data_IF_019490518478
#
_entry.id   IF_019490518478
#
_cell.length_a   1.000
_cell.length_b   1.000
_cell.length_c   1.000
_cell.angle_alpha   90.00
_cell.angle_beta   90.00
_cell.angle_gamma   90.00
#
_symmetry.space_group_name_H-M   'P 1'
#
loop_
_entity.id
_entity.type
_entity.pdbx_description
1 polymer ?
#
# COMPACT_ATOMS: atom_id res chain seq x y z
N UNK A 1 -0.16 77.92 1.32
CA UNK A 1 -0.86 77.30 0.61
C UNK A 1 -1.45 76.13 1.28
N UNK A 2 -1.57 75.83 2.18
CA UNK A 2 -1.46 74.27 2.66
C UNK A 2 -2.89 73.91 3.53
N UNK A 3 -3.77 74.57 3.43
CA UNK A 3 -5.12 74.23 3.73
C UNK A 3 -6.07 73.50 2.83
N UNK A 4 -6.11 73.71 1.64
CA UNK A 4 -6.54 73.17 0.91
C UNK A 4 -6.66 71.52 0.65
N UNK A 5 -5.38 70.81 0.98
CA UNK A 5 -5.11 69.95 1.04
C UNK A 5 -5.29 69.04 2.34
N UNK A 6 -5.50 69.58 3.38
CA UNK A 6 -5.80 68.73 4.63
C UNK A 6 -7.19 69.11 4.48
N UNK A 7 -8.02 69.52 4.16
CA UNK A 7 -9.53 69.75 3.98
C UNK A 7 -10.01 68.76 3.04
N UNK A 8 -9.74 68.60 1.95
CA UNK A 8 -9.66 67.30 1.48
C UNK A 8 -9.46 66.07 1.55
N UNK A 9 -8.52 66.03 2.12
CA UNK A 9 -7.84 64.64 2.95
C UNK A 9 -8.96 64.52 3.97
N UNK A 10 -9.26 65.11 5.17
CA UNK A 10 -9.82 64.82 5.90
C UNK A 10 -11.43 64.65 5.34
N UNK A 11 -12.26 65.17 4.64
CA UNK A 11 -13.25 64.96 3.70
C UNK A 11 -13.04 63.24 2.83
N UNK A 12 -12.31 63.10 2.01
CA UNK A 12 -11.87 62.12 1.64
C UNK A 12 -11.96 60.62 2.52
N UNK A 13 -10.78 61.30 3.55
CA UNK A 13 -10.73 59.51 4.92
C UNK A 13 -12.18 59.58 5.20
N UNK A 14 -13.22 60.67 5.93
CA UNK A 14 -14.33 60.37 6.60
C UNK A 14 -15.42 59.33 5.34
N UNK A 15 -15.48 60.39 4.02
CA UNK A 15 -16.32 59.85 3.08
C UNK A 15 -15.59 58.52 2.55
N UNK A 16 -14.42 58.02 2.62
CA UNK A 16 -13.90 56.41 2.35
C UNK A 16 -14.18 55.55 3.63
N UNK A 17 -13.81 55.59 4.99
CA UNK A 17 -14.42 54.94 6.16
C UNK A 17 -16.33 55.09 6.10
N UNK A 18 -16.82 55.39 5.67
CA UNK A 18 -18.29 55.58 5.42
C UNK A 18 -18.79 54.87 4.56
N UNK A 19 -18.70 55.07 3.32
CA UNK A 19 -18.69 53.99 2.13
C UNK A 19 -18.21 52.87 2.39
N UNK A 20 -17.26 53.09 2.49
CA UNK A 20 -16.39 51.55 2.63
C UNK A 20 -16.95 50.60 3.71
N UNK A 21 -17.17 51.17 4.67
CA UNK A 21 -18.14 50.03 5.83
C UNK A 21 -19.70 50.07 5.29
N UNK A 22 -19.91 50.57 4.33
CA UNK A 22 -21.60 50.65 3.84
C UNK A 22 -21.26 49.36 3.04
N UNK A 23 -20.22 49.33 1.90
CA UNK A 23 -20.38 48.61 0.45
C UNK A 23 -19.42 47.14 0.88
N UNK A 24 -18.46 47.32 1.94
CA UNK A 24 -17.90 45.96 2.48
C UNK A 24 -18.25 45.66 3.52
N UNK A 25 -19.42 45.57 4.05
CA UNK A 25 -20.21 45.23 5.06
C UNK A 25 -20.89 43.79 4.59
N UNK A 26 -20.50 42.98 3.66
CA UNK A 26 -21.53 42.28 2.93
C UNK A 26 -20.85 40.84 3.36
N UNK A 27 -21.87 40.23 4.69
CA UNK A 27 -21.76 39.14 4.73
C UNK A 27 -20.83 38.06 5.39
N UNK A 28 -20.39 39.01 6.36
CA UNK A 28 -19.29 38.78 7.64
C UNK A 28 -20.08 37.25 8.09
N UNK A 29 -20.14 35.96 8.07
CA UNK A 29 -20.78 35.16 8.83
C UNK A 29 -21.05 35.50 10.36
N UNK A 30 -21.94 35.69 10.63
CA UNK A 30 -22.50 35.67 12.18
C UNK A 30 -22.24 35.11 13.18
N UNK A 31 -22.58 33.65 12.66
CA UNK A 31 -22.82 32.50 13.30
C UNK A 31 -21.96 31.56 12.86
N UNK A 32 -20.95 30.61 13.51
CA UNK A 32 -20.62 29.69 13.41
C UNK A 32 -21.80 28.78 14.87
N UNK A 33 -22.69 27.92 13.36
CA UNK A 33 -23.15 27.37 13.95
C UNK A 33 -22.82 25.86 14.40
N UNK A 34 -22.83 25.33 14.75
CA UNK A 34 -22.40 23.81 14.85
C UNK A 34 -23.43 22.98 14.10
N UNK A 35 -23.06 22.30 12.85
CA UNK A 35 -23.88 21.68 12.05
C UNK A 35 -24.29 20.26 12.87
N UNK A 36 -25.99 20.81 13.56
CA UNK A 36 -26.79 19.78 13.91
C UNK A 36 -27.30 19.31 12.61
N UNK A 37 -27.46 17.91 12.42
CA UNK A 37 -27.85 16.99 11.30
C UNK A 37 -29.35 17.94 10.60
N UNK A 38 -30.11 17.96 11.75
CA UNK A 38 -31.55 18.82 11.18
C UNK A 38 -31.14 19.99 10.23
N UNK A 39 -29.85 21.28 10.23
CA UNK A 39 -29.61 21.94 9.48
C UNK A 39 -29.17 21.31 7.83
N UNK A 40 -29.15 20.11 7.53
CA UNK A 40 -28.50 19.56 6.52
C UNK A 40 -30.15 19.45 5.42
N UNK A 41 -31.42 20.00 5.78
CA UNK A 41 -32.72 19.72 6.14
C UNK A 41 -33.13 20.77 5.67
N UNK A 42 -32.57 21.62 4.96
CA UNK A 42 -32.67 22.97 4.81
C UNK A 42 -32.94 22.93 3.07
N UNK A 43 -33.89 22.99 2.47
CA UNK A 43 -34.78 22.78 0.74
C UNK A 43 -34.38 24.42 0.60
N UNK A 44 -34.47 25.46 1.03
CA UNK A 44 -33.79 26.85 0.45
C UNK A 44 -32.30 26.98 -0.02
N UNK A 45 -31.82 25.62 0.15
CA UNK A 45 -30.59 25.83 -0.15
C UNK A 45 -29.91 24.91 -1.31
N UNK A 46 -30.15 25.56 -2.67
CA UNK A 46 -29.93 24.91 -3.96
C UNK A 46 -28.53 24.23 -3.63
N UNK A 47 -28.87 22.67 -3.58
CA UNK A 47 -28.13 22.05 -3.36
C UNK A 47 -26.71 21.82 -5.21
N UNK A 48 -25.49 22.28 -5.48
CA UNK A 48 -25.01 22.36 -6.34
C UNK A 48 -25.60 21.08 -7.32
N UNK A 49 -26.01 21.91 -8.64
CA UNK A 49 -26.03 20.97 -9.64
C UNK A 49 -25.18 19.59 -9.69
N UNK A 50 -25.61 18.47 -9.38
CA UNK A 50 -24.68 17.27 -9.56
C UNK A 50 -24.36 17.41 -11.00
N UNK A 51 -23.12 17.71 -11.08
CA UNK A 51 -22.68 17.17 -12.69
C UNK A 51 -22.91 15.62 -13.20
N UNK A 52 -23.56 15.90 -14.28
CA UNK A 52 -24.09 14.47 -15.26
C UNK A 52 -22.67 14.11 -15.17
N UNK A 53 -22.96 12.61 -14.30
CA UNK A 53 -22.38 11.37 -14.61
C UNK A 53 -22.37 10.75 -15.77
N UNK A 54 -21.28 11.18 -16.55
CA UNK A 54 -20.76 10.12 -18.33
C UNK A 54 -20.62 8.92 -18.07
N UNK A 55 -21.17 7.98 -18.46
CA UNK A 55 -21.24 6.65 -18.70
C UNK A 55 -19.47 6.22 -18.22
N UNK A 56 -18.60 7.03 -18.61
CA UNK A 56 -17.38 6.65 -18.88
C UNK A 56 -16.57 6.65 -17.25
N UNK A 57 -17.43 7.74 -16.59
CA UNK A 57 -16.92 8.01 -15.29
C UNK A 57 -17.66 7.10 -14.22
N UNK A 58 -18.65 6.69 -14.51
CA UNK A 58 -19.11 5.18 -13.98
C UNK A 58 -18.09 4.03 -13.96
N UNK A 59 -17.84 3.99 -15.40
CA UNK A 59 -16.85 2.84 -15.42
C UNK A 59 -15.57 2.84 -14.92
N UNK A 60 -15.40 4.22 -14.32
CA UNK A 60 -14.33 4.37 -13.43
C UNK A 60 -14.29 4.05 -12.20
N UNK A 61 -15.49 4.58 -11.88
CA UNK A 61 -15.61 3.96 -10.74
C UNK A 61 -15.09 2.82 -9.70
N UNK A 62 -15.12 1.52 -10.14
CA UNK A 62 -14.71 0.66 -10.15
C UNK A 62 -12.88 0.63 -9.67
N UNK A 63 -12.41 1.57 -9.92
CA UNK A 63 -11.18 1.49 -10.16
C UNK A 63 -10.61 2.75 -8.47
N UNK A 64 -11.60 3.43 -8.33
CA UNK A 64 -11.44 4.20 -7.15
C UNK A 64 -11.21 3.09 -5.87
N UNK A 65 -10.69 4.21 -5.01
CA UNK A 65 -10.39 3.48 -3.43
C UNK A 65 -12.03 2.88 -3.23
N UNK A 66 -11.24 2.13 -2.31
CA UNK A 66 -13.10 1.34 -1.42
C UNK A 66 -13.85 2.15 -1.04
N UNK A 67 -13.36 2.99 -0.56
CA UNK A 67 -13.83 4.40 0.24
C UNK A 67 -14.89 4.96 -0.46
N UNK A 68 -14.25 5.38 -1.57
CA UNK A 68 -15.16 6.06 -2.55
C UNK A 68 -16.85 5.76 -3.23
N UNK A 69 -16.71 4.42 -3.28
CA UNK A 69 -17.96 3.58 -3.35
C UNK A 69 -18.36 3.54 -1.66
N UNK A 70 -18.09 2.81 -1.05
CA UNK A 70 -17.96 1.98 0.21
C UNK A 70 -18.43 3.53 1.34
N UNK A 71 -19.44 3.55 1.78
CA UNK A 71 -19.60 4.95 3.02
C UNK A 71 -19.05 3.74 4.15
N UNK A 72 -18.86 2.75 4.60
CA UNK A 72 -18.33 1.69 5.49
C UNK A 72 -17.13 1.90 5.77
N UNK A 73 -15.88 2.34 4.60
CA UNK A 73 -14.48 2.50 4.52
C UNK A 73 -14.01 3.85 4.95
N UNK A 74 -13.28 4.38 6.09
CA UNK A 74 -12.88 5.36 5.94
C UNK A 74 -11.58 5.61 6.13
N UNK A 75 -11.00 6.31 6.01
CA UNK A 75 -9.90 7.24 4.92
C UNK A 75 -8.57 6.72 6.10
N UNK A 76 -7.23 6.02 5.89
CA UNK A 76 -6.45 6.32 7.44
C UNK A 76 -5.01 6.54 6.98
N UNK A 77 -5.13 8.27 6.45
CA UNK A 77 -3.95 9.24 6.29
C UNK A 77 -2.88 8.99 7.03
N UNK A 78 -3.31 8.98 8.31
CA UNK A 78 -2.40 9.22 9.60
C UNK A 78 -1.65 7.72 9.78
N UNK A 79 -2.21 6.57 9.53
CA UNK A 79 -1.42 5.09 9.68
C UNK A 79 -0.59 5.50 7.97
N UNK A 80 -0.73 5.30 6.78
CA UNK A 80 0.16 5.77 5.57
C UNK A 80 0.94 7.02 5.92
N UNK A 81 1.21 8.19 7.12
CA UNK A 81 2.16 8.81 7.21
C UNK A 81 3.33 7.77 8.26
N UNK A 82 2.87 7.51 8.99
CA UNK A 82 3.21 6.92 10.22
C UNK A 82 3.89 5.41 9.24
N UNK A 83 3.46 4.41 8.36
CA UNK A 83 4.23 3.59 7.63
C UNK A 83 5.36 4.08 7.22
N UNK A 84 4.91 5.49 6.25
CA UNK A 84 6.21 6.40 5.65
C UNK A 84 7.29 6.61 6.42
N UNK A 85 7.44 7.07 7.80
CA UNK A 85 7.91 7.55 8.71
C UNK A 85 8.85 6.52 9.33
N UNK A 86 7.84 5.38 9.32
CA UNK A 86 9.06 4.26 9.69
C UNK A 86 9.76 3.53 8.36
N UNK A 87 9.15 3.31 7.30
CA UNK A 87 10.04 2.63 6.05
C UNK A 87 11.29 2.27 6.21
N UNK A 88 12.11 3.27 6.21
CA UNK A 88 13.40 2.88 6.34
C UNK A 88 14.22 1.77 7.18
N UNK A 89 13.21 2.04 8.75
CA UNK A 89 13.72 0.95 9.19
C UNK A 89 13.12 -0.40 9.31
N UNK A 90 11.64 -0.48 9.01
CA UNK A 90 10.91 -1.17 8.67
C UNK A 90 11.32 -2.53 7.32
N UNK A 91 12.01 -1.94 6.40
CA UNK A 91 12.92 -2.50 5.08
C UNK A 91 13.73 -3.04 5.53
N UNK A 92 14.91 -3.07 6.75
CA UNK A 92 15.78 -4.01 7.07
C UNK A 92 15.29 -4.79 7.56
N UNK A 93 14.55 -5.04 8.61
CA UNK A 93 13.57 -5.77 9.73
C UNK A 93 12.73 -6.75 8.06
N UNK A 94 11.79 -6.49 7.61
CA UNK A 94 11.14 -7.11 6.24
C UNK A 94 11.82 -8.03 5.51
N UNK A 95 13.24 -7.55 5.06
CA UNK A 95 13.91 -8.04 4.60
C UNK A 95 14.75 -9.36 5.17
N UNK A 96 15.09 -9.29 6.54
CA UNK A 96 15.69 -10.20 7.22
C UNK A 96 14.46 -11.31 7.89
N UNK A 97 13.09 -10.88 8.21
CA UNK A 97 11.98 -11.90 8.35
C UNK A 97 11.26 -12.71 6.96
N UNK A 98 11.41 -11.92 5.72
CA UNK A 98 11.01 -12.70 4.40
C UNK A 98 12.20 -13.68 4.44
N UNK A 99 13.49 -13.76 4.40
CA UNK A 99 14.49 -14.63 4.23
C UNK A 99 14.45 -15.46 4.75
N UNK A 100 14.05 -15.82 6.14
CA UNK A 100 13.77 -16.49 7.19
C UNK A 100 12.67 -17.54 6.73
N UNK A 101 11.74 -16.44 6.39
CA UNK A 101 10.17 -16.94 6.30
C UNK A 101 10.29 -18.13 4.56
N UNK A 102 10.88 -17.37 3.67
CA UNK A 102 11.25 -18.16 2.18
C UNK A 102 11.62 -19.13 2.63
N UNK A 103 13.28 -19.24 2.67
CA UNK A 103 14.07 -20.37 2.48
C UNK A 103 13.45 -21.67 3.15
N UNK A 104 12.33 -22.18 4.15
CA UNK A 104 12.01 -23.32 4.12
C UNK A 104 11.12 -23.45 3.52
N UNK A 105 9.86 -22.73 2.59
CA UNK A 105 8.64 -22.83 1.75
C UNK A 105 9.08 -23.14 0.62
N UNK A 106 10.36 -22.41 -0.16
CA UNK A 106 10.80 -22.72 -1.28
C UNK A 106 11.21 -24.06 -0.94
N UNK A 107 12.99 -24.63 -0.25
CA UNK A 107 12.88 -25.99 0.33
C UNK A 107 12.15 -26.83 0.22
N UNK A 108 10.85 -26.85 0.86
CA UNK A 108 9.94 -27.95 0.67
C UNK A 108 8.93 -27.90 -0.37
N UNK A 109 8.56 -26.95 -1.28
CA UNK A 109 8.13 -26.79 -2.17
C UNK A 109 9.11 -27.13 -3.93
N UNK A 110 9.99 -26.85 -3.46
CA UNK A 110 11.22 -27.36 -4.76
C UNK A 110 10.91 -29.21 -4.67
N UNK A 111 10.94 -29.78 -3.38
CA UNK A 111 11.02 -31.25 -3.50
C UNK A 111 9.36 -31.75 -3.94
N UNK A 112 8.26 -30.92 -3.80
CA UNK A 112 7.10 -31.64 -3.88
C UNK A 112 6.72 -31.17 -5.67
N UNK A 113 7.30 -30.48 -6.10
CA UNK A 113 6.78 -30.05 -7.69
C UNK A 113 7.24 -30.93 -9.08
N UNK A 114 6.90 -31.82 -9.24
CA UNK A 114 7.11 -33.05 -10.29
C UNK A 114 7.12 -31.98 -11.56
N UNK A 115 8.76 -31.98 -12.28
CA UNK A 115 8.84 -31.40 -13.31
C UNK A 115 10.46 -30.34 -13.74
N UNK A 116 10.76 -29.55 -14.46
CA UNK A 116 11.50 -28.48 -14.70
C UNK A 116 12.30 -27.99 -13.29
N UNK A 117 11.25 -27.88 -12.24
CA UNK A 117 11.60 -27.03 -11.29
C UNK A 117 12.03 -28.12 -10.01
N UNK A 118 12.21 -29.53 -9.91
CA UNK A 118 12.95 -30.38 -9.43
C UNK A 118 14.65 -30.53 -9.78
N UNK A 119 14.76 -29.71 -10.79
CA UNK A 119 16.62 -29.44 -11.37
C UNK A 119 16.37 -28.45 -10.05
N UNK A 120 15.92 -27.98 -9.37
CA UNK A 120 16.45 -27.01 -8.50
C UNK A 120 17.53 -27.26 -7.14
N UNK A 121 18.46 -27.53 -6.95
CA UNK A 121 19.18 -27.80 -5.90
C UNK A 121 19.20 -26.69 -4.68
N UNK A 122 19.05 -25.29 -4.42
CA UNK A 122 19.52 -23.94 -3.86
C UNK A 122 19.17 -22.87 -4.69
N UNK A 123 18.07 -22.19 -4.00
CA UNK A 123 18.02 -20.53 -4.46
C UNK A 123 18.60 -19.90 -3.19
N UNK A 124 19.79 -19.03 -3.73
CA UNK A 124 20.54 -18.33 -2.72
C UNK A 124 19.83 -16.74 -3.08
N UNK A 125 19.78 -15.93 -1.91
CA UNK A 125 19.64 -14.66 -1.97
C UNK A 125 20.26 -13.70 -1.72
N UNK A 126 20.67 -12.42 -2.68
CA UNK A 126 21.71 -12.05 -2.31
C UNK A 126 22.37 -11.52 -1.16
N UNK A 127 23.88 -10.83 -1.01
CA UNK A 127 24.73 -10.55 0.18
C UNK A 127 23.90 -9.95 1.15
N UNK A 128 23.13 -8.94 1.39
CA UNK A 128 22.60 -8.43 2.13
C UNK A 128 20.80 -9.68 3.43
N UNK A 129 21.15 -10.88 2.72
CA UNK A 129 20.47 -11.36 3.38
C UNK A 129 21.56 -12.19 4.91
N UNK A 130 21.56 -11.40 5.84
CA UNK A 130 22.14 -11.72 7.28
C UNK A 130 22.41 -12.94 7.94
N UNK A 131 21.30 -13.44 7.10
CA UNK A 131 20.96 -15.45 7.84
C UNK A 131 21.80 -16.01 6.51
N UNK A 132 23.07 -15.93 5.63
CA UNK A 132 24.09 -16.35 4.89
C UNK A 132 25.47 -16.20 5.09
N UNK A 133 26.00 -15.77 5.59
CA UNK A 133 27.08 -14.73 6.08
C UNK A 133 28.24 -15.84 6.33
N UNK A 134 28.20 -17.44 6.19
CA UNK A 134 29.55 -18.30 5.76
C UNK A 134 29.29 -18.54 4.40
N UNK A 135 28.69 -18.26 3.35
CA UNK A 135 28.88 -18.36 1.78
C UNK A 135 28.69 -17.07 1.00
N UNK A 136 29.87 -16.33 1.17
CA UNK A 136 30.66 -14.96 0.47
C UNK A 136 31.30 -15.27 -0.67
N UNK A 137 30.07 -15.92 -1.50
CA UNK A 137 31.02 -16.43 -2.96
C UNK A 137 31.11 -14.57 -3.84
N UNK A 138 32.53 -14.32 -4.40
CA UNK A 138 32.23 -13.37 -4.90
C UNK A 138 31.78 -12.97 -6.20
N UNK A 139 30.80 -13.54 -6.66
CA UNK A 139 30.15 -13.70 -7.42
C UNK A 139 28.58 -12.94 -6.92
N UNK A 140 28.18 -12.72 -6.02
CA UNK A 140 27.29 -12.46 -5.25
C UNK A 140 27.21 -10.71 -4.75
N UNK A 141 28.86 -10.57 -4.13
CA UNK A 141 28.67 -8.94 -3.74
C UNK A 141 28.31 -7.75 -4.44
N UNK A 142 27.81 -7.82 -5.32
CA UNK A 142 27.12 -6.59 -6.44
C UNK A 142 25.69 -6.54 -5.88
N UNK A 143 24.97 -7.74 -5.85
CA UNK A 143 23.47 -7.27 -5.62
C UNK A 143 22.44 -6.85 -4.56
N UNK A 144 21.67 -6.34 -4.99
CA UNK A 144 20.78 -5.72 -4.45
C UNK A 144 19.34 -5.93 -4.21
N UNK A 145 19.36 -6.13 -2.71
CA UNK A 145 17.92 -6.87 -2.02
C UNK A 145 17.60 -5.40 -1.41
N UNK A 146 16.16 -4.69 -2.04
CA UNK A 146 16.00 -3.55 -1.41
C UNK A 146 14.41 -3.40 -1.50
N UNK A 147 13.59 -3.42 -0.71
CA UNK A 147 12.07 -2.96 -1.12
C UNK A 147 12.05 -2.12 -2.15
N UNK A 148 12.79 -1.25 -1.98
CA UNK A 148 12.19 -0.01 -2.64
C UNK A 148 11.69 0.98 -1.25
N UNK A 149 11.76 2.46 -2.72
CA UNK A 149 11.82 4.10 -1.33
C UNK A 149 9.94 3.83 -1.33
N UNK A 150 9.10 3.12 -1.76
CA UNK A 150 7.67 3.81 -1.43
C UNK A 150 6.94 2.31 -0.75
N UNK A 151 6.56 2.65 0.46
CA UNK A 151 6.11 2.11 1.67
C UNK A 151 4.39 1.27 1.00
N UNK A 152 4.24 0.29 1.90
CA UNK A 152 2.60 -0.34 1.90
C UNK A 152 1.91 1.13 2.06
N UNK A 153 0.48 0.90 1.13
CA UNK A 153 -0.64 2.12 1.43
C UNK A 153 -1.81 1.25 2.10
N UNK A 154 -2.25 1.93 2.96
CA UNK A 154 -3.65 1.03 3.36
C UNK A 154 -4.48 2.26 2.50
N UNK A 155 -5.75 1.16 1.86
CA UNK A 155 -6.48 2.34 0.80
C UNK A 155 -7.68 2.55 1.87
N UNK A 156 -8.01 2.01 2.74
CA UNK A 156 -9.13 2.40 3.43
C UNK A 156 -9.43 1.62 4.69
N UNK A 157 -10.13 1.57 5.63
CA UNK A 157 -10.20 0.35 6.76
C UNK A 157 -11.92 0.61 6.99
N UNK A 158 -12.05 -0.64 7.24
CA UNK A 158 -13.70 -0.56 7.57
C UNK A 158 -13.92 -1.62 8.88
N UNK A 159 -13.95 -1.44 9.98
CA UNK A 159 -14.57 -2.03 11.27
C UNK A 159 -15.75 -2.77 11.59
N UNK A 160 -15.48 -3.69 12.01
CA UNK A 160 -16.62 -4.53 12.65
C UNK A 160 -16.42 -4.83 14.35
N UNK A 161 -17.48 -4.64 14.76
CA UNK A 161 -17.98 -4.86 16.63
C UNK A 161 -18.60 -5.98 16.34
N UNK A 162 -17.94 -6.68 16.98
CA UNK A 162 -18.64 -8.01 17.58
C UNK A 162 -19.25 -8.09 18.73
N UNK A 163 -20.28 -8.68 19.74
CA UNK A 163 -20.75 -8.82 20.60
C UNK A 163 -19.38 -9.91 21.67
N UNK A 164 -18.59 -10.68 21.23
CA UNK A 164 -17.69 -11.50 21.92
C UNK A 164 -16.69 -10.73 22.20
N UNK A 165 -16.57 -8.98 22.65
CA UNK A 165 -15.02 -8.94 22.54
C UNK A 165 -13.97 -9.22 21.54
N UNK A 166 -14.05 -9.25 19.97
CA UNK A 166 -13.19 -9.32 19.32
C UNK A 166 -13.65 -7.84 17.86
N UNK A 167 -12.66 -7.17 17.59
CA UNK A 167 -12.77 -5.99 16.61
C UNK A 167 -11.97 -7.35 15.15
N UNK A 168 -13.04 -6.56 14.37
CA UNK A 168 -12.81 -7.15 13.16
C UNK A 168 -12.35 -6.50 11.89
N UNK A 169 -11.16 -6.50 11.51
CA UNK A 169 -11.14 -5.13 10.42
C UNK A 169 -10.32 -5.33 9.08
N UNK A 170 -11.25 -4.68 8.02
CA UNK A 170 -10.85 -5.23 6.50
C UNK A 170 -10.43 -3.74 6.23
N UNK A 171 -8.95 -4.56 5.81
CA UNK A 171 -8.11 -3.38 5.30
C UNK A 171 -7.21 -3.80 4.00
N UNK A 172 -7.91 -3.05 2.78
CA UNK A 172 -6.89 -3.11 1.24
C UNK A 172 -6.02 -2.77 1.54
N UNK A 173 -4.55 -3.53 1.00
CA UNK A 173 -3.44 -3.01 1.42
C UNK A 173 -2.84 -3.04 -0.11
N UNK A 174 -2.40 -1.81 -0.92
CA UNK A 174 -1.54 -1.14 -2.03
C UNK A 174 -0.37 -1.20 -1.76
N UNK A 175 0.60 -2.08 -2.23
CA UNK A 175 1.99 -1.23 -2.60
C UNK A 175 2.62 -1.60 -3.79
N UNK A 176 3.22 -0.75 -4.37
CA UNK A 176 3.92 -0.76 -5.81
C UNK A 176 5.23 0.19 -5.38
N UNK A 177 5.92 -0.73 -5.29
CA UNK A 177 7.70 -0.42 -5.06
C UNK A 177 8.41 -0.28 -6.28
N UNK A 178 9.88 0.10 -6.54
CA UNK A 178 10.71 -0.17 -7.09
C UNK A 178 11.82 -0.79 -6.23
N UNK A 179 11.38 -1.65 -6.24
CA UNK A 179 11.84 -2.89 -5.10
C UNK A 179 12.78 -3.72 -6.37
N UNK A 180 13.77 -4.12 -5.74
CA UNK A 180 14.39 -4.90 -7.25
C UNK A 180 15.35 -6.33 -6.12
N UNK A 181 15.03 -7.35 -6.48
CA UNK A 181 15.70 -8.41 -5.53
C UNK A 181 16.40 -9.57 -6.56
N UNK A 182 17.71 -9.46 -6.47
CA UNK A 182 18.92 -10.04 -7.18
C UNK A 182 18.92 -11.78 -6.35
N UNK A 183 17.94 -12.62 -7.17
CA UNK A 183 18.18 -13.95 -6.97
C UNK A 183 19.70 -15.06 -7.77
N UNK A 184 19.95 -15.91 -7.41
CA UNK A 184 20.49 -16.85 -7.74
C UNK A 184 20.25 -18.15 -7.55
N UNK A 185 19.37 -18.80 -8.35
CA UNK A 185 19.01 -20.03 -9.10
C UNK A 185 20.22 -21.44 -8.92
N UNK A 186 20.34 -21.97 -8.37
CA UNK A 186 21.16 -23.15 -8.49
C UNK A 186 20.42 -24.64 -8.99
N UNK A 187 20.60 -24.53 -10.49
CA UNK A 187 20.31 -26.38 -11.22
C UNK A 187 20.66 -27.07 -10.99
N UNK A 188 20.58 -28.30 -10.98
CA UNK A 188 21.40 -29.63 -10.77
C UNK A 188 20.92 -30.52 -11.95
N UNK A 189 21.28 -30.22 -13.30
CA UNK A 189 21.43 -30.80 -14.07
C UNK A 189 22.34 -32.21 -14.52
N UNK A 190 21.88 -33.34 -14.01
CA UNK A 190 22.38 -34.28 -14.21
C UNK A 190 23.70 -34.23 -12.93
N UNK A 191 25.31 -34.40 -13.89
CA UNK A 191 26.76 -34.49 -12.88
C UNK A 191 26.58 -32.75 -13.20
N UNK A 192 26.40 -32.19 -14.12
CA UNK A 192 26.29 -30.43 -13.96
C UNK A 192 25.48 -29.53 -12.90
N UNK A 193 26.04 -28.45 -12.13
CA UNK A 193 25.54 -27.60 -12.05
C UNK A 193 25.56 -26.08 -12.70
N UNK A 194 24.39 -25.68 -13.12
CA UNK A 194 24.36 -24.51 -13.43
C UNK A 194 23.51 -23.31 -12.80
N UNK A 195 24.30 -22.23 -12.79
CA UNK A 195 24.05 -20.88 -11.89
C UNK A 195 23.00 -19.90 -12.98
N UNK A 196 21.61 -19.86 -12.78
CA UNK A 196 21.17 -18.85 -13.18
C UNK A 196 20.60 -17.61 -12.43
N UNK A 197 21.34 -16.43 -12.90
CA UNK A 197 21.30 -15.06 -12.28
C UNK A 197 19.97 -14.54 -12.85
N UNK A 198 18.74 -14.54 -11.64
CA UNK A 198 17.25 -13.88 -12.09
C UNK A 198 17.29 -12.62 -11.15
N UNK A 199 16.70 -11.63 -12.25
CA UNK A 199 16.65 -10.54 -11.19
C UNK A 199 15.02 -9.88 -11.30
N UNK A 200 14.43 -10.19 -10.13
CA UNK A 200 12.61 -9.80 -9.98
C UNK A 200 12.62 -8.34 -9.80
N UNK A 201 11.91 -7.59 -10.49
CA UNK A 201 11.76 -6.39 -10.18
C UNK A 201 9.95 -5.53 -10.62
N UNK A 202 9.72 -4.37 -10.70
CA UNK A 202 8.00 -3.77 -10.32
C UNK A 202 7.12 -4.87 -10.15
N UNK A 203 7.09 -5.20 -8.73
CA UNK A 203 6.84 -5.95 -8.11
C UNK A 203 5.47 -4.98 -7.21
N UNK A 204 4.21 -5.68 -7.57
CA UNK A 204 3.20 -4.68 -7.35
C UNK A 204 1.81 -5.46 -6.85
N UNK A 205 1.49 -5.36 -5.10
CA UNK A 205 0.35 -6.28 -4.99
C UNK A 205 -0.41 -5.53 -4.67
N UNK A 206 -1.77 -6.06 -4.87
CA UNK A 206 -3.11 -5.54 -3.98
C UNK A 206 -3.53 -6.74 -3.16
N UNK A 207 -4.17 -6.30 -2.18
CA UNK A 207 -4.27 -7.68 -1.47
C UNK A 207 -5.27 -6.68 -0.54
N UNK A 208 -6.53 -7.97 0.08
CA UNK A 208 -7.48 -7.68 1.05
C UNK A 208 -7.22 -8.26 2.03
N UNK A 209 -6.60 -7.31 3.51
CA UNK A 209 -6.20 -7.93 4.86
C UNK A 209 -7.53 -8.14 5.36
N UNK A 210 -7.80 -9.03 6.27
CA UNK A 210 -8.74 -8.99 7.54
C UNK A 210 -7.62 -9.11 8.69
N UNK A 211 -7.91 -8.26 9.62
CA UNK A 211 -7.15 -8.47 11.23
C UNK A 211 -8.53 -8.76 12.19
N UNK A 212 -8.37 -10.12 13.28
CA UNK A 212 -9.09 -10.22 13.69
C UNK A 212 -8.37 -10.04 15.32
N UNK A 213 -8.76 -8.80 15.90
CA UNK A 213 -8.03 -8.47 17.30
C UNK A 213 -8.92 -9.37 18.14
N UNK A 214 -8.62 -10.11 19.42
CA UNK A 214 -9.29 -10.62 20.38
C UNK A 214 -9.01 -9.71 21.30
N UNK A 215 -9.56 -8.72 21.82
CA UNK A 215 -9.51 -7.68 23.22
C UNK A 215 -9.04 -8.34 24.95
N UNK A 216 -8.76 -7.85 25.57
CA UNK A 216 -8.57 -8.45 26.46
C UNK A 216 -8.72 -7.15 28.07
N UNK A 217 -8.92 -7.25 28.85
CA UNK A 217 -9.45 -6.04 29.68
C UNK A 217 -7.95 -5.82 30.65
N UNK A 218 -6.87 -6.14 30.01
CA UNK A 218 -5.79 -5.37 30.49
C UNK A 218 -5.04 -5.14 29.42
N UNK A 219 -4.65 -3.72 29.83
CA UNK A 219 -3.93 -2.53 29.07
C UNK A 219 -2.59 -3.71 28.56
N UNK A 220 -2.31 -3.23 27.26
CA UNK A 220 -2.80 -2.77 25.81
C UNK A 220 -4.21 -3.16 25.36
N UNK A 221 -4.80 -4.21 26.07
CA UNK A 221 -6.27 -4.18 25.53
C UNK A 221 -6.61 -5.64 24.61
N UNK A 222 -5.16 -5.70 23.81
CA UNK A 222 -5.10 -6.88 22.61
C UNK A 222 -4.38 -8.42 23.40
N UNK A 223 -5.22 -9.36 23.53
CA UNK A 223 -5.20 -10.48 23.46
C UNK A 223 -4.25 -10.89 22.65
N UNK A 224 -4.24 -11.07 21.24
CA UNK A 224 -4.00 -11.63 20.03
C UNK A 224 -4.22 -11.08 19.29
N UNK A 225 -4.26 -10.94 17.63
CA UNK A 225 -4.26 -10.28 16.46
C UNK A 225 -4.00 -11.53 15.40
N UNK A 226 -4.72 -11.50 14.89
CA UNK A 226 -5.00 -13.09 13.64
C UNK A 226 -5.22 -11.88 12.38
N UNK A 227 -3.91 -12.65 11.60
CA UNK A 227 -4.30 -11.51 10.10
C UNK A 227 -4.60 -12.99 8.95
N UNK A 228 -5.24 -12.58 8.05
CA UNK A 228 -5.76 -13.51 7.37
C UNK A 228 -6.38 -12.82 5.74
N UNK A 229 -6.00 -13.52 4.54
CA UNK A 229 -6.58 -12.84 2.92
C UNK A 229 -8.17 -13.06 3.23
N UNK A 230 -8.82 -12.31 2.54
CA UNK A 230 -10.21 -12.53 2.28
C UNK A 230 -10.43 -13.18 1.10
N UNK A 231 -9.36 -12.79 0.03
CA UNK A 231 -9.26 -12.79 -1.28
C UNK A 231 -8.11 -13.17 -1.96
N UNK A 232 -7.65 -14.10 -2.68
CA UNK A 232 -6.26 -14.27 -3.31
C UNK A 232 -5.54 -13.00 -3.76
N UNK A 233 -4.45 -12.56 -3.21
CA UNK A 233 -3.89 -11.20 -3.32
C UNK A 233 -3.48 -11.56 -5.22
N UNK A 234 -3.88 -10.53 -5.39
CA UNK A 234 -3.14 -9.71 -7.14
C UNK A 234 -1.82 -9.12 -7.06
N UNK A 235 -0.31 -10.45 -7.16
CA UNK A 235 0.64 -9.89 -7.92
C UNK A 235 1.22 -10.00 -8.38
N UNK A 236 1.62 -8.47 -9.61
CA UNK A 236 2.23 -8.48 -10.76
C UNK A 236 3.57 -8.46 -10.18
N UNK A 237 4.68 -9.18 -10.95
CA UNK A 237 6.04 -9.01 -10.67
C UNK A 237 6.95 -8.81 -12.13
N UNK A 238 8.18 -8.62 -12.93
CA UNK A 238 8.69 -8.68 -13.61
C UNK A 238 9.91 -9.89 -13.39
N UNK A 239 9.97 -10.77 -14.17
CA UNK A 239 11.24 -11.43 -14.41
C UNK A 239 12.61 -11.35 -15.20
N UNK A 240 14.14 -11.43 -14.87
CA UNK A 240 14.67 -11.29 -15.89
C UNK A 240 15.83 -11.67 -15.84
N UNK A 241 16.49 -12.47 -17.06
CA UNK A 241 17.85 -12.94 -16.81
C UNK A 241 18.73 -11.72 -16.26
N UNK A 242 20.20 -11.56 -15.26
CA UNK A 242 21.35 -10.65 -15.34
C UNK A 242 21.77 -9.92 -16.81
N UNK A 243 21.64 -9.44 -17.49
CA UNK A 243 22.16 -9.41 -18.81
C UNK A 243 21.58 -9.95 -19.74
N UNK A 244 20.26 -10.26 -20.03
CA UNK A 244 19.67 -11.43 -20.53
C UNK A 244 18.16 -10.89 -20.64
N UNK A 245 17.35 -12.01 -21.69
CA UNK A 245 16.16 -11.88 -22.27
C UNK A 245 15.31 -12.15 -20.72
N UNK A 246 14.01 -11.49 -20.85
CA UNK A 246 12.94 -11.17 -20.40
C UNK A 246 12.59 -13.15 -19.63
N UNK A 247 12.43 -13.69 -18.70
CA UNK A 247 12.10 -14.80 -18.83
C UNK A 247 10.59 -15.10 -18.72
N UNK A 248 9.94 -13.74 -18.70
CA UNK A 248 8.26 -13.98 -18.46
C UNK A 248 7.67 -14.49 -20.23
N UNK A 249 9.05 -13.76 -20.67
CA UNK A 249 8.61 -14.75 -22.34
C UNK A 249 8.47 -15.85 -23.11
N UNK A 250 9.61 -17.01 -21.17
CA UNK A 250 9.60 -18.34 -21.41
C UNK A 250 7.85 -18.89 -21.52
N UNK A 251 7.47 -19.88 -22.55
CA UNK A 251 6.65 -21.00 -22.21
C UNK A 251 6.84 -21.66 -20.67
N UNK A 252 5.82 -21.38 -20.25
CA UNK A 252 5.51 -22.48 -18.91
C UNK A 252 6.14 -21.35 -17.91
N UNK A 253 7.28 -20.64 -17.66
CA UNK A 253 7.98 -20.00 -16.72
C UNK A 253 6.68 -18.91 -15.39
N UNK A 254 5.89 -18.27 -16.66
CA UNK A 254 4.94 -17.62 -15.86
C UNK A 254 3.82 -18.51 -15.00
N UNK A 255 3.22 -19.42 -15.83
CA UNK A 255 2.84 -20.10 -14.84
C UNK A 255 2.70 -20.83 -13.71
N UNK A 256 3.77 -21.45 -14.28
CA UNK A 256 4.65 -22.16 -12.51
C UNK A 256 4.88 -21.58 -11.68
N UNK A 257 5.33 -20.17 -11.55
CA UNK A 257 5.30 -19.13 -10.27
C UNK A 257 4.38 -18.72 -10.29
N UNK A 258 3.26 -18.62 -11.10
CA UNK A 258 1.67 -18.20 -10.05
C UNK A 258 1.38 -19.30 -10.02
N UNK A 259 1.43 -20.58 -10.13
CA UNK A 259 0.39 -21.79 -9.70
C UNK A 259 1.99 -21.49 -8.14
N UNK A 260 2.75 -21.74 -7.58
CA UNK A 260 3.87 -21.76 -6.91
C UNK A 260 3.13 -20.88 -5.83
N UNK A 261 2.99 -19.39 -6.63
CA UNK A 261 2.92 -18.63 -5.13
C UNK A 261 1.45 -18.63 -5.03
N UNK A 262 0.25 -19.12 -5.67
CA UNK A 262 -0.63 -19.70 -5.07
C UNK A 262 -1.12 -20.50 -4.49
N UNK A 263 -0.21 -21.43 -4.60
CA UNK A 263 -0.17 -22.91 -3.86
C UNK A 263 -0.14 -22.11 -2.25
N UNK A 264 0.85 -21.57 -1.71
CA UNK A 264 1.88 -21.19 -1.22
C UNK A 264 0.91 -19.67 -0.22
N UNK A 265 0.20 -19.42 -0.90
CA UNK A 265 -0.58 -18.35 -0.24
C UNK A 265 -1.83 -19.07 0.11
N UNK A 266 -2.17 -19.40 -1.09
CA UNK A 266 -3.39 -20.90 0.01
C UNK A 266 -3.42 -21.45 0.89
N UNK A 267 -2.74 -22.25 1.30
CA UNK A 267 -1.75 -22.97 2.81
C UNK A 267 -1.31 -22.20 3.88
N UNK A 268 -1.05 -21.10 3.56
CA UNK A 268 -0.74 -20.14 5.19
C UNK A 268 -1.32 -19.39 5.21
N UNK A 269 -2.22 -18.20 4.02
CA UNK A 269 -2.43 -17.40 4.54
C UNK A 269 -4.24 -16.84 4.34
N UNK A 270 -4.80 -18.23 3.53
CA UNK A 270 -6.42 -17.97 3.48
C UNK A 270 -6.99 -19.08 4.70
N UNK A 271 -7.14 -18.81 6.03
CA UNK A 271 -7.77 -19.63 6.67
C UNK A 271 -9.11 -18.68 7.07
#
# INVERSE_FOLDING_TARGET
>A
MVFGPLIGAGLGALAGVGIGSAVFSGDRPKDFNFITEAADKNDNIRTPACANVTDEMRGMIPLTPEWTFWPDYDRWVMINRMIRLLWPKLTSAILLEVVKAVKPIVQQNLNAIPGVLSLIDDITLGPYSIMDADHLDPHIADKYFTLGEHPVRVAGMKVYSTAEDTCIMEMPLIWGSNAVFDVQVYLKLGPARVVIPVHISHIQYKALARVVLNMVDTIPCIGGATLSLLQPMHLDYSLRLFNGPDMMALPGVKQAVDWAIGMALLTNCCC
#
